data_IF_624128660446
#
_entry.id   IF_624128660446
#
_cell.length_a   1.000
_cell.length_b   1.000
_cell.length_c   1.000
_cell.angle_alpha   90.00
_cell.angle_beta   90.00
_cell.angle_gamma   90.00
#
_symmetry.space_group_name_H-M   'P 1'
#
loop_
_entity.id
_entity.type
_entity.pdbx_description
1 polymer ?
#
# COMPACT_ATOMS: atom_id res chain seq x y z
N UNK A 1 -12.93 17.17 -6.95
CA UNK A 1 -11.85 16.66 -6.03
C UNK A 1 -10.89 17.55 -6.34
N UNK A 2 -9.78 17.85 -5.60
CA UNK A 2 -8.20 18.23 -6.37
C UNK A 2 -7.31 17.20 -5.81
N UNK A 3 -6.21 17.17 -6.54
CA UNK A 3 -4.91 16.08 -6.06
C UNK A 3 -3.86 17.15 -6.26
N UNK A 4 -2.84 16.84 -5.20
CA UNK A 4 -1.68 17.63 -5.38
C UNK A 4 -0.92 16.90 -6.41
N UNK A 5 -0.39 17.54 -7.69
CA UNK A 5 0.33 17.14 -8.60
C UNK A 5 1.65 17.25 -8.16
N UNK A 6 2.98 16.17 -8.04
CA UNK A 6 4.28 16.94 -7.98
C UNK A 6 4.87 17.17 -8.63
N UNK A 7 4.39 16.63 -10.23
CA UNK A 7 4.90 17.51 -11.11
C UNK A 7 4.91 19.12 -11.43
N UNK A 8 3.83 19.70 -11.14
CA UNK A 8 3.42 21.27 -11.40
C UNK A 8 3.72 21.44 -9.75
N UNK A 9 3.72 20.87 -9.03
CA UNK A 9 3.59 21.14 -7.36
C UNK A 9 2.16 22.13 -7.05
N UNK A 10 1.53 21.72 -7.80
CA UNK A 10 0.12 22.34 -7.42
C UNK A 10 -1.06 21.21 -6.97
N UNK A 11 -1.99 21.78 -6.20
CA UNK A 11 -3.50 21.36 -6.40
C UNK A 11 -4.11 21.37 -7.48
N UNK A 12 -4.43 20.54 -8.40
CA UNK A 12 -5.61 20.67 -9.76
C UNK A 12 -6.73 20.09 -9.30
N UNK A 13 -7.49 20.27 -10.09
CA UNK A 13 -8.65 19.72 -10.30
C UNK A 13 -8.48 18.26 -10.79
N UNK A 14 -9.26 16.84 -10.57
CA UNK A 14 -8.81 15.65 -10.98
C UNK A 14 -10.06 15.26 -12.34
N UNK A 15 -9.18 15.31 -13.25
CA UNK A 15 -9.90 15.00 -14.74
C UNK A 15 -9.20 13.88 -14.81
N UNK A 16 -10.17 12.56 -15.26
CA UNK A 16 -9.68 11.18 -15.72
C UNK A 16 -9.34 11.13 -17.29
N UNK A 17 -8.48 10.55 -17.51
CA UNK A 17 -8.16 10.46 -18.98
C UNK A 17 -9.81 9.67 -20.02
N UNK A 18 -11.19 8.83 -19.51
CA UNK A 18 -12.03 8.40 -19.36
C UNK A 18 -12.85 8.54 -18.68
N UNK A 19 -14.29 9.36 -18.82
CA UNK A 19 -14.95 9.64 -17.57
C UNK A 19 -15.59 8.42 -16.92
N UNK A 20 -15.48 8.88 -15.62
CA UNK A 20 -16.14 7.40 -14.96
C UNK A 20 -15.00 6.52 -14.61
N UNK A 21 -13.67 6.46 -15.27
CA UNK A 21 -12.77 5.35 -15.33
C UNK A 21 -11.10 6.04 -14.80
N UNK A 22 -10.42 5.70 -13.73
CA UNK A 22 -9.20 6.32 -13.42
C UNK A 22 -8.27 4.58 -13.58
N UNK A 23 -6.92 4.96 -14.18
CA UNK A 23 -5.83 4.27 -14.33
C UNK A 23 -4.69 4.85 -13.35
N UNK A 24 -4.61 3.69 -12.65
CA UNK A 24 -3.84 4.26 -11.49
C UNK A 24 -2.32 3.07 -11.39
N UNK A 25 -1.33 3.54 -11.49
CA UNK A 25 -0.31 2.85 -10.98
C UNK A 25 0.72 3.42 -10.08
N UNK A 26 0.67 2.32 -8.81
CA UNK A 26 1.68 2.56 -7.37
C UNK A 26 2.65 0.96 -7.92
N UNK A 27 3.81 2.39 -7.17
CA UNK A 27 5.27 1.34 -7.35
C UNK A 27 5.21 0.51 -6.48
N UNK A 28 5.19 -0.98 -6.52
CA UNK A 28 5.16 -2.07 -5.21
C UNK A 28 6.74 -2.15 -5.00
N UNK A 29 6.70 -3.17 -3.91
CA UNK A 29 7.99 -3.58 -3.55
C UNK A 29 9.05 -4.31 -4.07
N UNK A 30 9.99 -4.31 -3.71
CA UNK A 30 10.94 -5.63 -3.89
C UNK A 30 11.03 -6.50 -2.74
N UNK A 31 10.73 -7.81 -3.44
CA UNK A 31 10.27 -8.53 -2.24
C UNK A 31 11.46 -9.76 -1.96
N UNK A 32 12.72 -9.17 -1.02
CA UNK A 32 13.57 -9.88 -0.53
C UNK A 32 13.56 -10.31 1.02
N UNK A 33 12.36 -9.77 1.82
CA UNK A 33 12.42 -9.66 3.10
C UNK A 33 10.42 -9.28 3.45
N UNK A 34 10.63 -9.50 4.61
CA UNK A 34 9.22 -8.98 5.19
C UNK A 34 8.78 -7.01 4.96
N UNK A 35 7.74 -6.86 4.37
CA UNK A 35 7.62 -5.78 4.36
C UNK A 35 7.88 -4.65 5.63
N UNK A 36 8.38 -3.81 5.91
CA UNK A 36 8.62 -2.54 6.90
C UNK A 36 7.61 -1.77 6.79
N UNK A 37 7.47 -1.11 8.14
CA UNK A 37 5.81 -0.26 7.79
C UNK A 37 6.28 1.01 6.87
N UNK A 38 7.13 1.56 6.98
CA UNK A 38 7.92 2.57 5.48
C UNK A 38 7.18 1.59 4.16
N UNK A 39 6.80 0.62 4.20
CA UNK A 39 6.20 0.45 2.84
C UNK A 39 4.83 -0.13 2.78
N UNK A 40 4.50 -0.43 3.80
CA UNK A 40 2.95 -0.12 4.35
C UNK A 40 2.25 1.11 4.49
N UNK A 41 2.79 2.50 4.29
CA UNK A 41 2.68 3.52 4.20
C UNK A 41 1.73 3.81 2.70
N UNK A 42 2.72 3.85 1.75
CA UNK A 42 2.21 4.08 0.46
C UNK A 42 0.81 2.75 -0.03
N UNK A 43 1.01 1.64 0.55
CA UNK A 43 0.05 0.39 0.46
C UNK A 43 -1.39 1.04 0.85
N UNK A 44 -1.12 1.74 2.27
CA UNK A 44 -2.08 1.83 3.36
C UNK A 44 -3.06 3.23 2.32
N UNK A 45 -1.90 4.04 2.07
CA UNK A 45 -2.33 5.33 1.53
C UNK A 45 -2.88 5.43 0.32
N UNK A 46 -2.54 4.92 -0.97
CA UNK A 46 -3.15 4.62 -2.26
C UNK A 46 -4.50 3.72 -2.07
N UNK A 47 -4.24 3.26 -1.18
CA UNK A 47 -5.92 1.67 -0.90
C UNK A 47 -6.82 2.78 -0.64
N UNK A 48 -6.41 3.79 0.31
CA UNK A 48 -7.31 4.91 0.65
C UNK A 48 -7.68 5.87 -0.72
N UNK A 49 -7.23 6.02 -1.13
CA UNK A 49 -6.92 6.91 -2.39
C UNK A 49 -7.92 6.14 -3.28
N UNK A 50 -7.82 4.92 -3.64
CA UNK A 50 -9.01 4.17 -4.71
C UNK A 50 -9.75 4.08 -4.04
N UNK A 51 -10.29 3.60 -2.17
CA UNK A 51 -11.48 3.43 -2.21
C UNK A 51 -12.39 4.44 -1.94
N UNK A 52 -11.45 5.88 -1.70
CA UNK A 52 -12.46 7.09 -2.21
C UNK A 52 -12.86 7.66 -3.50
N UNK A 53 -12.46 7.43 -4.41
CA UNK A 53 -12.62 7.54 -5.63
C UNK A 53 -13.45 6.00 -6.52
N UNK A 54 -13.27 4.98 -5.66
CA UNK A 54 -14.80 3.88 -5.86
C UNK A 54 -15.69 4.13 -5.23
N UNK A 55 -15.68 5.03 -4.21
CA UNK A 55 -16.48 5.53 -3.33
C UNK A 55 -17.07 6.86 -3.85
N UNK A 56 -16.56 7.59 -4.79
CA UNK A 56 -17.18 9.17 -5.74
C UNK A 56 -17.68 8.58 -7.22
N UNK A 57 -17.96 6.50 -7.16
CA UNK A 57 -18.46 6.36 -8.69
C UNK A 57 -17.45 6.24 -9.65
N UNK A 58 -16.23 6.10 -9.57
CA UNK A 58 -15.13 5.60 -10.55
C UNK A 58 -14.93 4.37 -10.69
N UNK A 59 -14.53 3.76 -11.73
CA UNK A 59 -13.76 2.26 -11.73
C UNK A 59 -12.56 2.48 -11.84
N UNK A 60 -11.68 2.14 -10.85
CA UNK A 60 -10.11 1.97 -10.74
C UNK A 60 -9.79 0.93 -10.92
N UNK A 61 -9.05 0.83 -12.27
CA UNK A 61 -7.92 -0.40 -12.50
C UNK A 61 -6.79 0.18 -11.93
N UNK A 62 -6.77 -0.02 -10.51
CA UNK A 62 -5.38 -0.39 -9.92
C UNK A 62 -4.18 -1.33 -10.20
N UNK A 63 -3.34 -1.21 -10.60
CA UNK A 63 -1.96 -1.53 -10.76
C UNK A 63 -0.72 -1.56 -9.18
N UNK A 64 -0.08 -2.81 -9.26
CA UNK A 64 0.85 -2.46 -8.37
C UNK A 64 1.65 -3.93 -8.43
N UNK A 65 3.17 -3.32 -8.88
CA UNK A 65 3.78 -4.60 -9.24
C UNK A 65 4.23 -4.99 -7.61
N UNK A 66 5.26 -6.42 -8.14
CA UNK A 66 6.18 -7.17 -7.37
C UNK A 66 7.38 -7.24 -8.27
N UNK A 67 8.37 -6.16 -7.66
CA UNK A 67 9.92 -6.34 -8.40
C UNK A 67 10.66 -7.87 -7.67
N UNK A 68 10.72 -8.91 -8.24
CA UNK A 68 10.93 -9.71 -7.83
C UNK A 68 12.25 -10.68 -8.62
N UNK A 69 12.97 -9.62 -9.43
CA UNK A 69 14.14 -9.41 -9.67
C UNK A 69 15.24 -7.95 -9.31
N UNK A 70 16.08 -8.35 -8.55
CA UNK A 70 16.75 -7.74 -7.94
C UNK A 70 18.08 -7.69 -6.96
N UNK A 71 18.88 -6.73 -7.29
CA UNK A 71 20.60 -7.39 -6.70
C UNK A 71 19.88 -7.54 -5.14
N UNK A 72 19.15 -7.03 -4.45
CA UNK A 72 18.64 -7.86 -3.03
C UNK A 72 18.25 -9.02 -2.90
N UNK A 73 17.36 -9.81 -4.13
CA UNK A 73 17.02 -10.84 -3.92
C UNK A 73 17.84 -11.66 -4.43
N UNK A 74 18.85 -11.19 -5.12
CA UNK A 74 20.17 -12.29 -5.37
C UNK A 74 20.66 -12.70 -4.44
N UNK A 75 21.14 -11.43 -3.62
CA UNK A 75 22.11 -11.77 -2.19
C UNK A 75 21.35 -12.45 -1.76
N UNK A 76 20.03 -12.10 -1.08
CA UNK A 76 19.15 -13.05 0.13
C UNK A 76 19.53 -14.77 -0.50
N UNK A 77 19.30 -14.89 -1.68
CA UNK A 77 19.17 -15.84 -2.34
C UNK A 77 20.17 -16.68 -1.93
N UNK A 78 21.50 -16.23 -2.29
CA UNK A 78 23.22 -16.57 -2.34
C UNK A 78 23.37 -16.95 -0.76
N UNK A 79 22.82 -16.12 0.01
CA UNK A 79 22.80 -16.16 1.61
C UNK A 79 22.17 -17.15 2.67
N UNK A 80 21.39 -17.43 1.49
CA UNK A 80 20.42 -18.95 2.18
C UNK A 80 20.33 -20.14 1.64
N UNK A 81 21.17 -19.69 0.05
CA UNK A 81 21.45 -21.24 -0.38
C UNK A 81 20.10 -21.56 -1.24
N UNK A 82 19.43 -20.93 -1.75
CA UNK A 82 18.32 -20.92 -2.60
C UNK A 82 17.96 -20.25 -3.66
N UNK A 83 17.53 -20.32 -4.37
CA UNK A 83 17.12 -19.66 -6.10
C UNK A 83 16.44 -18.29 -5.95
N UNK A 84 16.60 -17.21 -6.85
CA UNK A 84 16.39 -15.96 -6.89
C UNK A 84 14.38 -16.07 -6.35
N UNK A 85 14.29 -16.88 -7.41
CA UNK A 85 12.97 -17.00 -7.71
C UNK A 85 12.03 -17.49 -6.26
N UNK A 86 12.46 -18.47 -5.55
CA UNK A 86 11.99 -18.82 -3.88
C UNK A 86 12.07 -18.05 -3.50
N UNK A 87 13.02 -16.90 -3.01
CA UNK A 87 13.13 -15.90 -2.21
C UNK A 87 11.82 -15.18 -2.62
N UNK A 88 11.99 -14.43 -3.89
CA UNK A 88 11.01 -13.36 -4.38
C UNK A 88 9.04 -14.11 -4.01
N UNK A 89 9.03 -15.38 -4.31
CA UNK A 89 7.74 -15.95 -4.85
C UNK A 89 7.10 -16.14 -2.98
N UNK A 90 8.28 -16.65 -1.71
CA UNK A 90 8.04 -16.50 -0.21
C UNK A 90 7.75 -15.21 -0.26
N UNK A 91 8.23 -13.91 -0.22
CA UNK A 91 8.23 -12.72 0.06
C UNK A 91 7.01 -12.20 -0.53
N UNK A 92 6.47 -12.22 -1.68
CA UNK A 92 5.45 -11.95 -2.04
C UNK A 92 4.06 -12.33 -1.82
N UNK A 93 4.25 -13.72 -1.07
CA UNK A 93 2.61 -14.63 0.14
C UNK A 93 3.13 -14.04 0.68
N UNK A 94 4.13 -13.95 1.91
CA UNK A 94 3.98 -13.21 3.41
C UNK A 94 3.79 -11.41 2.99
N UNK A 95 3.93 -10.53 1.91
CA UNK A 95 3.63 -9.42 1.63
C UNK A 95 2.32 -9.68 1.51
N UNK A 96 1.51 -9.95 0.90
CA UNK A 96 -0.32 -10.47 0.73
C UNK A 96 -0.78 -10.51 1.75
N UNK A 97 -0.21 -11.56 2.39
CA UNK A 97 -0.98 -11.58 3.61
C UNK A 97 -0.44 -10.14 4.65
N UNK A 98 0.31 -9.90 4.71
CA UNK A 98 0.54 -8.28 5.78
C UNK A 98 -0.09 -7.43 5.27
N UNK A 99 -0.61 -7.28 3.94
CA UNK A 99 -1.56 -6.48 2.92
C UNK A 99 -3.16 -6.45 3.24
N UNK A 100 -3.28 -7.72 3.87
CA UNK A 100 -4.90 -8.34 3.99
C UNK A 100 -4.99 -8.10 5.36
N UNK A 101 -4.15 -8.31 6.51
CA UNK A 101 -4.24 -8.20 7.49
C UNK A 101 -4.00 -6.40 7.72
N UNK A 102 -4.04 -5.54 7.25
CA UNK A 102 -3.73 -4.27 6.85
C UNK A 102 -5.32 -3.55 5.96
N UNK A 103 -6.08 -4.88 5.63
CA UNK A 103 -7.15 -4.78 4.85
C UNK A 103 -6.91 -3.80 4.18
N UNK A 104 -5.86 -3.58 3.62
CA UNK A 104 -5.35 -3.03 1.70
C UNK A 104 -6.31 -4.32 0.86
N UNK A 105 -6.73 -3.48 -0.10
CA UNK A 105 -7.58 -4.45 -1.23
C UNK A 105 -6.54 -4.75 -1.91
N UNK A 106 -6.57 -5.96 -2.47
CA UNK A 106 -5.99 -6.51 -3.86
C UNK A 106 -5.72 -5.83 -4.91
N UNK A 107 -4.59 -5.12 -5.34
CA UNK A 107 -5.12 -4.60 -6.90
C UNK A 107 -5.49 -5.12 -7.79
N UNK A 108 -6.12 -4.93 -8.79
CA UNK A 108 -6.47 -5.21 -10.23
C UNK A 108 -5.67 -5.90 -10.60
N UNK A 109 -4.31 -5.46 -10.75
CA UNK A 109 -3.55 -6.36 -11.55
C UNK A 109 -1.83 -5.83 -10.56
N UNK A 110 -1.57 -7.10 -10.99
CA UNK A 110 -0.26 -7.58 -9.26
C UNK A 110 0.97 -8.05 -10.20
N UNK A 111 1.26 -7.34 -11.42
CA UNK A 111 2.15 -8.02 -12.29
C UNK A 111 3.56 -8.63 -11.37
N UNK A 112 4.40 -9.18 -12.06
CA UNK A 112 5.86 -9.52 -11.28
C UNK A 112 6.91 -8.93 -12.39
N UNK A 113 7.98 -8.87 -12.20
CA UNK A 113 8.99 -7.68 -12.85
C UNK A 113 9.69 -9.36 -14.52
N UNK A 114 9.64 -9.96 -13.76
CA UNK A 114 10.24 -11.52 -14.56
C UNK A 114 9.07 -11.45 -15.27
N UNK A 115 7.82 -11.50 -15.36
CA UNK A 115 6.46 -12.08 -16.44
C UNK A 115 6.86 -11.25 -17.46
N UNK A 116 7.27 -9.93 -17.35
CA UNK A 116 7.26 -9.08 -18.52
C UNK A 116 9.09 -8.87 -19.01
N UNK A 117 9.73 -9.43 -18.80
CA UNK A 117 10.99 -9.41 -19.75
C UNK A 117 11.08 -9.33 -21.25
N UNK A 118 10.42 -9.90 -22.14
CA UNK A 118 9.93 -10.00 -23.20
C UNK A 118 9.56 -8.25 -23.35
N UNK A 119 8.74 -7.49 -23.10
CA UNK A 119 7.99 -5.91 -23.02
C UNK A 119 9.25 -5.39 -22.44
N UNK A 120 9.83 -5.43 -21.57
CA UNK A 120 11.12 -4.93 -21.45
C UNK A 120 12.49 -4.64 -22.38
N UNK A 121 12.85 -5.83 -22.94
CA UNK A 121 13.80 -6.15 -24.18
C UNK A 121 12.98 -5.47 -25.61
N UNK A 122 11.90 -5.31 -25.33
CA UNK A 122 10.96 -4.52 -26.51
C UNK A 122 10.90 -3.08 -26.39
N UNK A 123 11.06 -2.79 -25.65
CA UNK A 123 10.76 -1.07 -24.70
C UNK A 123 12.44 -0.50 -25.47
N UNK A 124 13.44 -1.22 -24.89
CA UNK A 124 14.62 -0.52 -24.53
C UNK A 124 14.96 -0.92 -25.88
N UNK A 125 14.92 -1.79 -26.89
CA UNK A 125 15.33 -1.52 -28.57
C UNK A 125 14.48 -0.23 -28.99
N UNK A 126 13.15 -0.19 -28.63
CA UNK A 126 12.62 0.89 -29.58
C UNK A 126 13.25 2.43 -28.63
N UNK A 127 14.03 2.12 -27.58
CA UNK A 127 14.68 3.49 -27.39
C UNK A 127 15.90 3.37 -27.87
N UNK A 128 16.58 2.19 -28.21
CA UNK A 128 17.66 2.60 -28.87
C UNK A 128 17.68 2.65 -29.87
N UNK A 129 16.75 2.22 -31.21
CA UNK A 129 16.08 2.89 -32.32
C UNK A 129 15.70 4.00 -32.48
N UNK A 130 15.42 4.89 -31.42
CA UNK A 130 15.22 6.39 -31.40
C UNK A 130 16.46 6.87 -30.78
N UNK A 131 17.46 5.93 -30.45
CA UNK A 131 18.28 7.11 -30.21
C UNK A 131 19.04 7.50 -28.62
N UNK A 132 17.83 7.06 -27.87
CA UNK A 132 17.40 7.36 -26.82
C UNK A 132 18.30 6.37 -25.76
N UNK A 133 18.52 5.13 -25.86
CA UNK A 133 19.06 4.37 -25.62
C UNK A 133 20.81 3.60 -26.50
N UNK A 134 21.92 3.32 -25.70
CA UNK A 134 22.68 2.85 -26.49
C UNK A 134 23.24 1.54 -25.82
N UNK A 135 24.01 0.70 -26.24
CA UNK A 135 24.62 -0.78 -25.81
C UNK A 135 26.03 -0.50 -25.89
N UNK A 136 26.71 -0.88 -24.81
CA UNK A 136 27.82 -0.52 -24.45
C UNK A 136 28.88 -2.16 -24.74
N UNK A 137 30.42 -1.92 -25.12
CA UNK A 137 31.05 -3.01 -25.53
C UNK A 137 30.30 -4.47 -24.30
N UNK A 138 29.96 -4.50 -23.27
CA UNK A 138 30.18 -5.37 -22.92
C UNK A 138 28.90 -5.94 -22.65
N UNK A 139 27.70 -5.61 -23.43
CA UNK A 139 26.01 -5.48 -23.51
C UNK A 139 25.16 -5.04 -22.96
N UNK A 140 25.76 -3.87 -21.52
CA UNK A 140 25.43 -3.28 -20.90
C UNK A 140 24.64 -2.16 -21.39
N UNK A 141 23.01 -1.93 -21.30
CA UNK A 141 22.42 -1.03 -22.30
C UNK A 141 22.21 0.10 -21.25
N UNK A 142 22.39 1.39 -21.40
CA UNK A 142 22.57 2.98 -21.11
C UNK A 142 21.20 3.86 -21.85
N UNK A 143 20.43 4.30 -20.96
CA UNK A 143 19.61 5.32 -21.46
C UNK A 143 20.42 6.79 -21.50
N UNK A 144 20.31 7.54 -22.56
CA UNK A 144 21.02 8.83 -22.81
C UNK A 144 20.05 10.05 -22.29
N UNK A 145 20.64 10.48 -20.55
CA UNK A 145 19.74 11.30 -20.21
C UNK A 145 19.54 12.54 -20.86
N UNK A 146 21.02 12.82 -21.26
CA UNK A 146 21.06 14.27 -22.17
C UNK A 146 20.00 14.44 -23.28
N UNK A 147 19.85 13.49 -23.56
CA UNK A 147 18.56 13.57 -25.14
C UNK A 147 17.44 13.70 -24.33
N UNK A 148 16.90 13.90 -23.13
CA UNK A 148 15.58 13.83 -22.87
C UNK A 148 16.05 15.25 -22.21
N UNK A 149 15.21 16.08 -22.85
CA UNK A 149 15.61 17.95 -22.52
C UNK A 149 14.79 18.04 -21.60
N UNK A 150 13.79 17.34 -20.49
CA UNK A 150 13.02 18.09 -19.85
C UNK A 150 13.40 16.84 -18.47
N UNK A 151 14.24 16.27 -18.81
CA UNK A 151 14.86 15.52 -17.46
C UNK A 151 14.80 16.92 -15.90
N UNK A 152 14.61 16.09 -14.84
CA UNK A 152 14.32 16.93 -14.04
C UNK A 152 13.09 17.17 -13.49
N UNK A 153 12.17 17.18 -14.42
CA UNK A 153 10.56 17.92 -14.59
C UNK A 153 9.86 17.47 -13.49
N UNK A 154 9.97 16.19 -12.99
CA UNK A 154 9.16 15.68 -11.62
C UNK A 154 10.13 16.12 -10.10
N UNK A 155 11.25 15.53 -10.24
CA UNK A 155 11.89 16.04 -9.24
C UNK A 155 12.52 17.95 -8.99
N UNK A 156 12.55 18.28 -9.58
CA UNK A 156 12.82 19.70 -10.11
C UNK A 156 14.25 19.52 -9.67
N UNK A 157 15.06 18.90 -9.94
CA UNK A 157 16.29 18.89 -10.13
C UNK A 157 17.51 19.31 -11.49
N UNK A 158 18.10 20.52 -11.16
CA UNK A 158 18.93 21.30 -11.80
C UNK A 158 19.93 19.86 -12.31
N UNK A 159 19.85 19.15 -13.89
CA UNK A 159 21.15 18.47 -14.17
C UNK A 159 22.97 18.18 -14.17
N UNK A 160 23.11 20.09 -13.79
CA UNK A 160 24.52 20.85 -13.34
C UNK A 160 24.54 20.34 -12.19
N UNK A 161 23.61 20.35 -11.16
CA UNK A 161 23.74 20.20 -9.80
C UNK A 161 24.01 18.47 -9.13
N UNK A 162 23.14 18.01 -10.38
CA UNK A 162 23.53 16.08 -10.21
C UNK A 162 24.83 16.00 -10.62
N UNK A 163 25.07 16.86 -12.33
CA UNK A 163 26.63 16.26 -12.20
C UNK A 163 27.72 16.55 -11.26
N UNK A 164 27.17 17.80 -10.60
CA UNK A 164 28.68 17.84 -9.45
C UNK A 164 28.48 16.51 -7.84
N UNK A 165 27.18 16.31 -7.95
CA UNK A 165 27.07 15.21 -7.33
C UNK A 165 28.05 13.91 -7.22
N UNK A 166 28.07 13.30 -8.85
CA UNK A 166 28.03 12.19 -9.06
C UNK A 166 29.52 12.02 -9.25
N UNK A 167 30.25 13.24 -9.70
CA UNK A 167 31.85 13.24 -9.77
C UNK A 167 32.64 12.63 -8.84
N UNK A 168 31.84 12.69 -7.33
CA UNK A 168 32.66 12.43 -6.41
C UNK A 168 32.22 10.67 -5.80
N UNK A 169 31.81 9.75 -6.60
CA UNK A 169 31.29 8.30 -6.52
C UNK A 169 31.26 7.53 -7.61
N UNK A 170 33.01 7.33 -7.83
CA UNK A 170 33.33 6.42 -8.98
C UNK A 170 33.25 5.13 -8.71
N UNK A 171 32.16 3.97 -9.10
CA UNK A 171 31.79 2.80 -9.39
C UNK A 171 32.16 2.18 -10.02
N UNK A 172 32.86 0.90 -9.85
CA UNK A 172 33.62 -0.11 -10.31
C UNK A 172 32.15 -0.58 -11.84
N UNK A 173 32.47 -0.25 -13.00
CA UNK A 173 31.82 -0.36 -14.27
C UNK A 173 31.54 0.93 -14.75
N UNK A 174 31.31 2.00 -14.63
CA UNK A 174 30.81 3.23 -15.02
C UNK A 174 32.08 3.61 -16.15
N UNK A 175 32.85 3.00 -16.74
CA UNK A 175 33.68 3.43 -17.80
C UNK A 175 33.05 3.42 -19.30
N UNK A 176 32.10 2.39 -19.15
CA UNK A 176 31.86 2.68 -20.57
C UNK A 176 30.64 3.57 -21.16
N UNK A 177 29.63 4.13 -19.63
CA UNK A 177 28.81 5.43 -19.94
C UNK A 177 29.44 6.81 -20.78
N UNK A 178 28.63 7.31 -22.16
CA UNK A 178 28.51 8.34 -22.08
C UNK A 178 28.50 9.42 -21.75
N UNK A 179 27.63 9.34 -20.35
CA UNK A 179 27.39 10.66 -19.75
C UNK A 179 27.26 9.85 -18.35
N UNK A 180 27.94 10.56 -17.09
CA UNK A 180 27.91 10.18 -15.86
C UNK A 180 26.12 9.92 -15.09
N UNK A 181 25.44 10.89 -15.72
CA UNK A 181 23.96 10.75 -16.06
C UNK A 181 23.16 9.74 -16.19
N UNK A 182 23.85 8.95 -17.48
CA UNK A 182 23.07 7.65 -17.94
C UNK A 182 22.92 6.46 -16.55
N UNK A 183 21.56 6.11 -17.05
CA UNK A 183 21.32 4.67 -16.07
C UNK A 183 20.70 3.31 -16.75
N UNK A 184 21.03 3.03 -16.90
CA UNK A 184 21.56 1.34 -16.58
C UNK A 184 20.16 0.82 -17.18
N UNK A 185 19.24 0.40 -18.44
CA UNK A 185 18.37 -0.44 -18.69
C UNK A 185 18.69 -1.95 -18.74
N UNK A 186 19.48 -2.46 -18.92
CA UNK A 186 19.54 -3.62 -18.99
C UNK A 186 21.39 -4.11 -18.30
N UNK A 187 21.59 -5.43 -18.06
CA UNK A 187 22.43 -5.49 -17.09
C UNK A 187 23.32 -6.88 -17.62
N UNK A 188 23.98 -6.90 -18.26
CA UNK A 188 25.33 -8.35 -18.41
C UNK A 188 24.51 -9.53 -17.08
N UNK A 189 24.60 -10.50 -17.46
CA UNK A 189 24.83 -11.30 -16.57
C UNK A 189 26.07 -11.63 -15.87
N UNK A 190 26.11 -12.17 -14.33
CA UNK A 190 26.79 -12.58 -13.53
C UNK A 190 26.70 -14.17 -12.85
N UNK A 191 27.90 -14.57 -12.89
CA UNK A 191 28.12 -16.28 -12.40
C UNK A 191 26.58 -16.43 -10.89
N UNK A 192 25.71 -17.08 -10.73
CA UNK A 192 24.80 -17.32 -10.05
C UNK A 192 23.81 -16.54 -10.04
N UNK A 193 23.69 -15.53 -10.91
CA UNK A 193 22.54 -14.15 -11.25
C UNK A 193 21.63 -15.21 -12.06
N UNK A 194 19.59 -14.62 -12.03
CA UNK A 194 19.04 -15.24 -12.77
C UNK A 194 19.01 -13.88 -14.29
N UNK A 195 19.11 -14.87 -15.39
CA UNK A 195 19.06 -13.88 -16.74
C UNK A 195 18.57 -14.33 -17.50
N UNK A 196 18.08 -13.70 -18.78
CA UNK A 196 17.33 -13.85 -20.48
C UNK A 196 18.22 -13.59 -21.13
N UNK A 197 17.85 -14.62 -22.20
CA UNK A 197 18.71 -14.00 -23.28
C UNK A 197 18.15 -12.29 -24.13
N UNK A 198 18.64 -11.53 -24.84
CA UNK A 198 18.87 -10.44 -25.06
C UNK A 198 19.66 -10.07 -26.96
N UNK A 199 19.04 -9.20 -27.36
CA UNK A 199 20.15 -8.54 -28.78
C UNK A 199 21.56 -8.59 -27.92
N UNK A 200 21.71 -7.71 -26.94
CA UNK A 200 22.66 -7.27 -26.65
C UNK A 200 23.76 -8.17 -25.81
N UNK A 201 23.11 -9.00 -24.65
CA UNK A 201 23.56 -9.63 -24.21
C UNK A 201 22.80 -10.80 -23.08
N UNK A 202 23.01 -11.91 -23.05
CA UNK A 202 22.73 -12.41 -21.32
C UNK A 202 22.36 -11.87 -20.58
N UNK A 203 21.25 -11.23 -20.11
CA UNK A 203 21.79 -10.43 -18.64
C UNK A 203 20.01 -10.78 -17.82
N UNK A 204 19.72 -9.33 -17.49
CA UNK A 204 18.41 -9.21 -16.49
C UNK A 204 18.11 -7.41 -16.80
N UNK A 205 17.22 -6.75 -16.53
CA UNK A 205 16.30 -5.43 -16.45
C UNK A 205 17.24 -5.08 -15.53
N UNK A 206 17.53 -3.43 -15.59
CA UNK A 206 17.57 -2.28 -14.29
C UNK A 206 16.15 -2.29 -13.85
N UNK A 207 16.51 -1.51 -12.85
CA UNK A 207 15.29 -1.34 -12.18
C UNK A 207 14.08 -0.10 -12.26
N UNK A 208 14.98 0.63 -13.71
CA UNK A 208 13.74 1.34 -13.58
C UNK A 208 12.56 1.17 -14.56
N UNK A 209 13.47 0.37 -15.97
CA UNK A 209 12.17 -0.06 -16.70
C UNK A 209 11.09 -0.88 -16.50
N UNK A 210 11.46 -1.65 -15.57
CA UNK A 210 10.42 -2.51 -14.72
C UNK A 210 8.65 -1.53 -14.86
N UNK A 211 8.97 -0.61 -14.25
CA UNK A 211 7.37 0.05 -14.18
C UNK A 211 6.75 0.87 -14.89
N UNK A 212 7.65 1.03 -16.35
CA UNK A 212 7.32 1.79 -17.45
C UNK A 212 7.25 0.72 -18.42
N UNK A 213 7.46 -0.55 -18.41
CA UNK A 213 6.71 -1.60 -19.21
C UNK A 213 5.13 -2.29 -18.37
N UNK A 214 5.44 -2.19 -17.09
CA UNK A 214 3.91 -2.78 -16.85
C UNK A 214 3.15 -2.04 -16.92
N UNK A 215 3.29 -0.73 -16.57
CA UNK A 215 1.88 0.65 -16.49
C UNK A 215 1.62 -0.04 -18.04
N UNK A 216 2.51 0.14 -19.33
CA UNK A 216 2.40 0.44 -20.39
C UNK A 216 1.09 -0.53 -20.67
N UNK A 217 1.49 -2.21 -19.78
CA UNK A 217 1.09 -3.20 -20.88
C UNK A 217 -0.69 -3.04 -20.51
N UNK A 218 -0.65 -2.89 -18.99
CA UNK A 218 -1.65 -3.30 -18.24
C UNK A 218 -2.81 -1.85 -18.10
N UNK A 219 -2.42 -0.55 -18.40
CA UNK A 219 -3.33 0.30 -17.84
C UNK A 219 -2.86 1.67 -19.45
N UNK A 220 -1.97 1.59 -20.20
CA UNK A 220 -1.93 1.80 -21.60
C UNK A 220 -0.85 3.22 -21.04
N UNK A 221 -0.31 3.78 -22.60
CA UNK A 221 0.61 4.88 -23.08
C UNK A 221 0.66 5.88 -22.07
N UNK A 222 -0.39 6.35 -21.76
CA UNK A 222 -0.85 7.29 -20.87
C UNK A 222 -1.85 7.32 -19.74
N UNK A 223 -1.44 7.68 -18.29
CA UNK A 223 -2.32 7.09 -17.35
C UNK A 223 -2.69 8.14 -16.27
N UNK A 224 -3.67 7.85 -15.42
CA UNK A 224 -4.27 8.84 -14.87
C UNK A 224 -3.25 9.88 -13.76
N UNK A 225 -2.76 8.57 -12.89
CA UNK A 225 -2.05 8.40 -11.69
C UNK A 225 -1.18 7.65 -11.66
N UNK A 226 -0.31 7.96 -11.25
CA UNK A 226 1.26 7.46 -10.86
C UNK A 226 1.67 7.76 -9.59
N UNK A 227 2.09 6.76 -8.50
CA UNK A 227 1.88 7.04 -7.51
C UNK A 227 3.33 6.25 -6.43
N UNK A 228 3.67 6.46 -5.36
CA UNK A 228 4.50 5.85 -4.79
C UNK A 228 5.06 7.06 -3.41
N UNK A 229 6.44 6.18 -2.98
CA UNK A 229 6.77 7.43 -1.76
C UNK A 229 7.49 8.29 -2.20
N UNK A 230 7.94 9.08 -1.42
CA UNK A 230 9.04 10.63 -1.77
C UNK A 230 10.44 10.05 -2.40
N UNK A 231 10.99 9.02 -2.10
CA UNK A 231 12.27 8.43 -1.86
C UNK A 231 12.21 8.04 -3.45
N UNK A 232 10.75 7.62 -4.00
CA UNK A 232 10.95 7.12 -5.61
C UNK A 232 10.54 8.18 -6.66
N UNK A 233 10.64 9.64 -6.46
CA UNK A 233 10.51 10.99 -7.35
C UNK A 233 11.84 10.75 -7.69
N UNK A 234 13.19 10.85 -7.14
CA UNK A 234 14.45 10.49 -8.09
C UNK A 234 14.91 9.32 -7.36
N UNK A 235 16.14 8.41 -7.95
CA UNK A 235 15.84 8.40 -9.65
C UNK A 235 14.52 8.06 -10.20
N UNK A 236 13.92 7.05 -9.43
CA UNK A 236 13.33 6.06 -10.38
C UNK A 236 12.37 6.46 -11.38
N UNK A 237 11.00 7.13 -10.58
CA UNK A 237 9.88 7.69 -11.16
C UNK A 237 10.56 9.14 -12.33
N UNK A 238 11.57 9.58 -11.95
CA UNK A 238 12.41 10.72 -12.89
C UNK A 238 12.65 10.00 -14.09
N UNK A 239 13.04 8.66 -14.70
CA UNK A 239 13.96 7.59 -15.04
C UNK A 239 12.70 6.88 -15.80
N UNK A 240 11.27 6.66 -14.96
CA UNK A 240 9.91 6.12 -15.53
C UNK A 240 9.78 7.11 -16.56
N UNK A 241 9.56 8.40 -16.53
CA UNK A 241 9.19 9.64 -17.08
C UNK A 241 9.83 9.78 -18.75
N UNK A 242 10.93 9.58 -18.82
CA UNK A 242 12.11 9.41 -19.86
C UNK A 242 11.46 8.18 -20.80
N UNK A 243 11.86 6.96 -20.07
CA UNK A 243 11.59 5.73 -20.91
C UNK A 243 10.44 5.80 -21.46
N UNK A 244 9.32 5.84 -20.79
CA UNK A 244 8.03 5.60 -21.10
C UNK A 244 7.64 7.18 -22.57
N UNK A 245 8.24 8.19 -22.34
CA UNK A 245 7.23 9.51 -22.86
C UNK A 245 8.57 9.54 -24.26
N UNK A 246 10.40 8.99 -23.67
CA UNK A 246 10.79 8.99 -25.03
C UNK A 246 10.05 7.45 -25.94
N UNK A 247 9.81 6.25 -25.44
CA UNK A 247 9.20 5.23 -26.06
C UNK A 247 7.38 5.59 -27.15
N UNK A 248 6.95 6.17 -26.00
CA UNK A 248 5.64 6.67 -26.39
C UNK A 248 5.04 7.72 -27.20
N UNK A 249 6.27 8.91 -27.03
CA UNK A 249 5.77 9.85 -27.86
C UNK A 249 4.76 10.60 -26.82
N UNK A 250 4.35 10.66 -25.62
CA UNK A 250 3.24 11.26 -24.90
C UNK A 250 3.37 11.31 -23.53
N UNK A 251 2.52 12.09 -22.59
CA UNK A 251 2.98 11.97 -21.49
C UNK A 251 2.45 10.67 -20.82
N UNK A 252 3.81 10.58 -20.07
CA UNK A 252 3.37 9.48 -19.03
C UNK A 252 2.03 8.74 -18.35
N UNK A 253 2.20 9.91 -16.86
CA UNK A 253 0.88 10.08 -16.44
C UNK A 253 0.52 11.73 -15.87
N UNK A 254 -0.50 11.95 -15.74
CA UNK A 254 -1.33 13.21 -15.58
C UNK A 254 -1.09 13.73 -13.97
N UNK A 255 -1.15 13.14 -13.40
CA UNK A 255 -0.99 13.31 -11.73
C UNK A 255 0.31 12.67 -11.12
N UNK A 256 0.43 12.87 -10.41
CA UNK A 256 1.62 12.22 -9.95
C UNK A 256 2.06 12.52 -8.27
N UNK A 257 1.20 11.64 -7.46
CA UNK A 257 1.23 11.50 -6.16
C UNK A 257 2.60 11.09 -5.37
N UNK A 258 3.00 11.35 -4.03
CA UNK A 258 3.93 11.05 -3.61
C UNK A 258 3.52 11.09 -2.29
N UNK A 259 3.73 10.11 -0.96
CA UNK A 259 3.29 10.03 0.52
C UNK A 259 5.08 10.34 0.82
N UNK A 260 4.74 11.25 1.93
CA UNK A 260 5.69 12.01 2.63
C UNK A 260 6.74 10.67 3.42
N UNK A 261 7.89 10.69 3.91
CA UNK A 261 9.24 9.67 4.52
C UNK A 261 8.02 9.66 6.36
N UNK A 262 8.40 8.27 6.35
CA UNK A 262 7.87 7.37 7.94
C UNK A 262 9.32 7.94 8.63
N UNK A 263 9.53 8.43 9.84
CA UNK A 263 10.41 8.24 10.72
C UNK A 263 10.16 7.20 11.87
N UNK A 264 11.04 7.14 12.54
CA UNK A 264 10.55 6.52 13.64
C UNK A 264 11.88 7.18 14.74
N UNK A 265 10.86 7.67 15.99
CA UNK A 265 11.32 8.34 16.88
C UNK A 265 12.37 9.70 16.50
N UNK A 266 11.68 10.44 16.00
CA UNK A 266 12.05 11.20 15.39
C UNK A 266 13.59 11.16 13.93
N UNK A 267 14.05 10.17 14.04
CA UNK A 267 15.08 9.57 12.98
C UNK A 267 14.48 8.86 12.27
N UNK A 268 15.10 8.76 10.43
CA UNK A 268 15.23 8.37 9.39
C UNK A 268 15.24 6.52 9.77
N UNK A 269 14.48 5.76 9.42
CA UNK A 269 14.31 4.28 9.83
C UNK A 269 15.58 4.19 8.64
N UNK A 270 16.50 3.00 9.51
CA UNK A 270 17.47 2.07 8.80
C UNK A 270 18.09 1.06 9.39
N UNK A 271 17.94 -0.21 8.67
CA UNK A 271 18.45 -1.38 9.32
C UNK A 271 19.99 -0.71 9.66
N UNK A 272 20.73 -0.15 10.04
CA UNK A 272 22.28 0.16 9.99
C UNK A 272 22.12 1.05 11.68
N UNK A 273 20.85 1.54 11.68
CA UNK A 273 20.51 2.19 12.84
C UNK A 273 19.35 1.46 14.13
N UNK A 274 19.33 0.04 13.70
CA UNK A 274 18.67 -0.79 14.14
C UNK A 274 17.10 -0.49 14.69
N UNK A 275 16.73 0.80 14.25
CA UNK A 275 14.99 1.35 14.24
C UNK A 275 14.28 0.73 13.23
N UNK A 276 14.32 -0.26 12.39
CA UNK A 276 13.76 -0.88 11.25
C UNK A 276 12.93 -2.02 11.97
N UNK A 277 11.47 -1.75 11.62
CA UNK A 277 10.64 -2.13 12.16
C UNK A 277 9.32 -3.26 11.25
N UNK A 278 9.40 -4.00 11.14
CA UNK A 278 8.49 -5.02 9.60
C UNK A 278 7.02 -4.79 10.18
N UNK A 279 5.82 -4.62 9.71
CA UNK A 279 4.76 -5.02 10.00
C UNK A 279 4.38 -6.18 10.77
N UNK A 280 4.84 -7.03 10.50
CA UNK A 280 4.52 -8.62 11.56
C UNK A 280 5.02 -7.93 12.66
N UNK A 281 6.60 -7.61 12.99
CA UNK A 281 6.36 -6.93 14.85
C UNK A 281 4.94 -5.98 15.02
N UNK A 282 4.71 -5.28 14.22
CA UNK A 282 3.92 -4.57 14.97
C UNK A 282 2.54 -5.19 15.27
N UNK A 283 2.22 -6.34 14.19
CA UNK A 283 1.19 -7.22 14.62
C UNK A 283 1.16 -8.15 15.64
N UNK A 284 2.41 -8.66 16.44
CA UNK A 284 2.55 -9.03 17.01
C UNK A 284 2.23 -8.15 18.84
N UNK A 285 1.87 -6.99 18.54
CA UNK A 285 1.75 -6.05 19.79
C UNK A 285 0.44 -5.35 19.03
N UNK A 286 -0.31 -4.89 18.05
CA UNK A 286 -1.37 -4.14 17.87
C UNK A 286 -2.04 -4.75 16.63
N UNK A 287 -3.49 -4.79 16.79
CA UNK A 287 -4.53 -5.21 15.69
C UNK A 287 -3.75 -3.94 14.31
N UNK A 288 -3.60 -4.90 13.35
CA UNK A 288 -3.11 -4.15 11.88
C UNK A 288 -3.76 -3.07 11.58
N UNK A 289 -5.11 -2.75 11.85
CA UNK A 289 -6.20 -1.92 12.01
C UNK A 289 -5.55 -0.76 12.49
N UNK A 290 -4.88 -0.80 13.73
CA UNK A 290 -4.16 0.29 14.56
C UNK A 290 -3.26 1.13 13.74
N UNK A 291 -2.47 -0.30 12.91
CA UNK A 291 -1.61 0.87 12.29
C UNK A 291 -2.08 1.53 10.59
N UNK A 292 -2.55 1.21 10.34
CA UNK A 292 -3.88 1.97 9.63
C UNK A 292 -4.23 2.76 9.78
N UNK A 293 -5.02 3.02 10.96
CA UNK A 293 -5.69 3.95 11.42
C UNK A 293 -4.36 4.98 11.64
N UNK A 294 -3.14 4.68 12.40
CA UNK A 294 -2.11 5.73 12.38
C UNK A 294 -1.25 6.13 11.35
N UNK A 295 -1.06 5.69 10.64
CA UNK A 295 -0.89 5.93 9.09
C UNK A 295 -1.96 7.10 8.39
N UNK A 296 -3.19 6.75 8.75
CA UNK A 296 -4.40 7.45 7.73
C UNK A 296 -4.39 9.42 8.93
N UNK A 297 -3.52 9.27 10.00
CA UNK A 297 -4.21 10.19 11.12
C UNK A 297 -3.50 11.86 10.58
N UNK A 298 -2.28 11.51 9.76
CA UNK A 298 -1.81 12.43 9.05
C UNK A 298 -2.01 12.58 7.81
N UNK A 299 -1.95 13.38 7.59
CA UNK A 299 -2.30 14.26 5.76
C UNK A 299 -0.82 13.38 5.10
N UNK A 300 -1.14 12.69 3.67
CA UNK A 300 -0.06 11.46 2.90
C UNK A 300 1.34 12.06 2.67
N UNK A 301 1.35 13.50 2.15
CA UNK A 301 2.56 14.21 1.90
C UNK A 301 3.32 14.61 3.20
N UNK A 302 2.81 14.54 4.49
CA UNK A 302 3.35 15.25 5.64
C UNK A 302 4.33 14.12 5.74
N UNK A 303 5.51 14.40 6.32
CA UNK A 303 6.20 13.06 6.87
C UNK A 303 5.64 12.75 8.44
N UNK A 304 5.65 11.52 8.90
CA UNK A 304 5.13 10.69 9.88
C UNK A 304 6.20 10.08 10.76
N UNK A 305 5.74 10.81 12.24
CA UNK A 305 6.92 9.77 12.99
C UNK A 305 6.35 8.71 13.55
N UNK A 306 6.50 8.06 13.69
CA UNK A 306 6.11 6.23 14.33
C UNK A 306 6.76 6.31 15.59
N UNK A 307 5.99 6.25 16.80
CA UNK A 307 6.43 6.30 18.40
C UNK A 307 5.46 5.05 19.13
N UNK A 308 5.85 4.44 20.08
CA UNK A 308 4.86 3.87 21.02
C UNK A 308 3.64 4.34 21.43
N UNK A 309 3.66 5.67 22.12
CA UNK A 309 2.93 6.33 22.51
C UNK A 309 1.85 7.03 21.36
N UNK A 310 2.55 7.21 19.88
CA UNK A 310 1.75 7.51 19.13
C UNK A 310 0.81 6.47 18.64
N UNK A 311 1.48 5.14 18.71
CA UNK A 311 0.21 3.60 18.59
C UNK A 311 -0.23 3.88 19.33
N UNK A 312 0.03 3.58 20.80
CA UNK A 312 -0.95 3.41 21.98
C UNK A 312 -2.04 4.96 21.32
N UNK A 313 -2.07 6.24 21.45
CA UNK A 313 -2.92 7.48 21.10
C UNK A 313 -3.60 6.94 19.90
N UNK A 314 -3.10 6.26 19.10
CA UNK A 314 -4.00 5.64 18.05
C UNK A 314 -4.91 4.42 17.80
N UNK A 315 -4.52 3.71 18.86
CA UNK A 315 -4.94 2.39 19.54
C UNK A 315 -6.48 3.06 20.16
N UNK A 316 -6.35 3.86 20.90
CA UNK A 316 -7.30 4.47 21.92
C UNK A 316 -8.39 5.28 20.99
N UNK A 317 -7.87 5.91 20.11
CA UNK A 317 -8.80 6.65 19.34
C UNK A 317 -9.49 5.88 18.06
N UNK A 318 -9.28 4.60 17.95
CA UNK A 318 -9.82 3.65 17.09
C UNK A 318 -10.81 3.16 17.63
N UNK A 319 -10.52 2.25 19.55
CA UNK A 319 -11.33 1.68 19.94
C UNK A 319 -12.56 2.91 19.94
N UNK A 320 -12.98 4.51 20.04
CA UNK A 320 -14.03 5.24 20.46
C UNK A 320 -14.66 4.78 19.38
N UNK A 321 -14.52 5.07 17.98
CA UNK A 321 -15.23 4.48 16.96
C UNK A 321 -15.82 3.05 16.93
N UNK A 322 -15.06 1.88 17.55
CA UNK A 322 -15.67 0.67 17.13
C UNK A 322 -16.31 0.66 18.55
N UNK A 323 -16.31 1.57 19.64
CA UNK A 323 -17.53 1.44 20.59
C UNK A 323 -18.49 2.27 20.50
N UNK A 324 -18.54 2.96 19.56
CA UNK A 324 -19.75 3.47 18.49
C UNK A 324 -20.38 3.13 18.16
N UNK A 325 -19.47 1.89 17.32
CA UNK A 325 -19.99 1.18 16.16
C UNK A 325 -20.93 0.08 16.78
N UNK A 326 -20.43 -0.45 17.67
CA UNK A 326 -21.04 -1.84 18.56
C UNK A 326 -21.91 -0.92 19.20
N UNK A 327 -22.43 -0.06 19.78
CA UNK A 327 -23.88 0.76 20.57
C UNK A 327 -24.75 0.71 19.53
N UNK A 328 -24.56 1.01 18.61
CA UNK A 328 -25.13 1.52 17.12
C UNK A 328 -25.76 0.05 16.83
N UNK A 329 -24.92 -0.49 16.78
CA UNK A 329 -25.56 -1.71 15.78
C UNK A 329 -25.65 -3.06 17.19
N UNK A 330 -25.65 -2.70 18.43
CA UNK A 330 -26.72 -3.29 19.44
C UNK A 330 -28.19 -2.83 19.26
N UNK A 331 -28.49 -1.29 19.48
CA UNK A 331 -29.53 -0.42 19.28
C UNK A 331 -30.04 -0.84 18.01
N UNK A 332 -29.89 -0.54 16.84
CA UNK A 332 -29.98 -1.35 15.53
C UNK A 332 -30.80 -2.98 15.21
N UNK A 333 -30.46 -3.85 16.36
CA UNK A 333 -30.53 -5.28 16.44
C UNK A 333 -31.82 -5.33 17.45
N UNK A 334 -31.19 -5.10 18.71
CA UNK A 334 -32.63 -5.31 20.05
C UNK A 334 -32.93 -3.71 20.16
N UNK A 335 -33.28 -2.83 19.81
CA UNK A 335 -34.24 -1.71 20.56
C UNK A 335 -35.85 -2.17 20.69
N UNK A 336 -36.27 -1.59 21.17
CA UNK A 336 -37.86 -1.69 21.67
C UNK A 336 -38.60 -1.41 20.25
N UNK A 337 -38.29 -0.15 20.22
CA UNK A 337 -38.96 0.65 19.30
C UNK A 337 -38.22 0.48 18.11
N UNK A 338 -39.38 0.21 17.06
CA UNK A 338 -39.04 -0.36 15.62
C UNK A 338 -38.85 1.21 14.80
N UNK A 339 -39.95 1.94 14.46
CA UNK A 339 -39.66 3.14 13.27
C UNK A 339 -39.23 4.24 14.35
N UNK A 340 -38.82 4.51 13.19
CA UNK A 340 -38.09 6.71 13.61
C UNK A 340 -38.91 7.71 13.56
N UNK A 341 -39.02 8.41 14.79
CA UNK A 341 -39.46 9.59 15.09
C UNK A 341 -39.23 10.72 14.07
N UNK A 342 -40.06 11.63 13.94
CA UNK A 342 -40.00 12.86 13.37
C UNK A 342 -38.49 13.97 14.27
N UNK A 343 -38.32 13.11 15.37
CA UNK A 343 -37.24 14.27 16.27
C UNK A 343 -36.22 13.46 15.40
N UNK A 344 -35.94 12.20 15.35
CA UNK A 344 -34.92 10.82 15.32
C UNK A 344 -34.88 11.60 13.43
N UNK A 345 -35.41 11.66 12.87
CA UNK A 345 -35.32 11.78 11.08
C UNK A 345 -34.50 13.10 10.88
N UNK A 346 -35.14 14.21 11.99
CA UNK A 346 -34.73 15.14 11.57
C UNK A 346 -32.84 15.33 12.03
N UNK A 347 -32.69 14.44 13.27
CA UNK A 347 -31.23 14.41 13.86
C UNK A 347 -30.81 13.47 12.40
N UNK A 348 -30.90 12.36 11.81
CA UNK A 348 -30.39 11.69 10.72
C UNK A 348 -29.79 12.66 10.00
N UNK A 349 -30.90 13.36 9.10
CA UNK A 349 -31.03 14.30 8.01
C UNK A 349 -29.71 15.76 8.92
N UNK A 350 -28.85 16.08 10.24
CA UNK A 350 -28.44 16.57 10.79
C UNK A 350 -27.10 15.97 10.76
N UNK A 351 -26.73 14.58 10.35
CA UNK A 351 -25.89 13.64 10.38
C UNK A 351 -25.71 14.15 9.15
N UNK A 352 -26.16 14.11 8.05
CA UNK A 352 -25.77 13.84 6.86
C UNK A 352 -24.28 15.48 6.61
N UNK A 353 -24.39 15.81 7.19
CA UNK A 353 -23.65 17.12 7.99
C UNK A 353 -22.08 16.75 7.73
N UNK A 354 -22.00 15.87 8.58
CA UNK A 354 -20.31 15.27 8.76
C UNK A 354 -19.81 14.30 7.65
N UNK A 355 -21.04 13.83 7.32
CA UNK A 355 -21.04 13.08 5.37
C UNK A 355 -20.12 14.12 4.59
N UNK A 356 -21.00 15.31 4.45
CA UNK A 356 -20.80 16.37 3.78
C UNK A 356 -19.17 17.23 4.01
N UNK A 357 -19.07 16.62 5.62
CA UNK A 357 -17.43 17.14 5.68
C UNK A 357 -16.48 16.39 5.70
N UNK A 358 -16.77 15.14 5.68
CA UNK A 358 -16.04 13.70 5.11
C UNK A 358 -15.38 14.16 4.15
N UNK A 359 -16.45 14.26 2.74
CA UNK A 359 -16.01 14.02 1.44
C UNK A 359 -15.57 15.54 1.19
N UNK A 360 -15.61 16.52 2.19
CA UNK A 360 -14.78 17.88 1.44
C UNK A 360 -13.22 17.41 2.29
N UNK A 361 -13.26 17.23 3.10
CA UNK A 361 -11.75 16.77 3.69
C UNK A 361 -11.35 16.04 2.55
N UNK A 362 -11.80 14.58 2.17
CA UNK A 362 -11.18 13.81 1.04
C UNK A 362 -10.92 14.21 -0.32
N UNK A 363 -12.14 15.16 -0.83
CA UNK A 363 -12.07 16.21 -2.24
C UNK A 363 -10.88 17.14 -1.91
N UNK A 364 -10.40 17.61 -1.03
CA UNK A 364 -9.15 18.09 -1.01
C UNK A 364 -7.51 17.70 -0.31
N UNK A 365 -7.19 16.87 -1.67
CA UNK A 365 -5.73 16.34 -1.50
C UNK A 365 -6.01 15.12 -1.05
N UNK A 366 -7.32 14.35 -0.24
CA UNK A 366 -7.53 13.03 0.17
C UNK A 366 -7.15 13.35 1.53
N UNK A 367 -7.15 14.60 2.25
CA UNK A 367 -6.96 14.63 3.47
C UNK A 367 -7.91 13.82 4.68
N UNK A 368 -7.09 12.48 5.06
CA UNK A 368 -7.40 11.55 6.11
C UNK A 368 -7.51 12.37 7.60
N UNK A 369 -6.89 13.55 7.74
CA UNK A 369 -6.91 13.59 9.40
C UNK A 369 -8.03 14.15 9.12
N UNK A 370 -8.50 15.44 8.46
CA UNK A 370 -9.71 16.08 8.54
C UNK A 370 -10.93 15.14 8.06
N UNK A 371 -10.72 14.02 7.43
CA UNK A 371 -11.66 13.19 7.13
C UNK A 371 -12.18 12.43 8.49
N UNK A 372 -11.07 11.95 9.02
CA UNK A 372 -11.13 11.47 10.89
C UNK A 372 -11.81 12.03 11.60
N UNK A 373 -11.59 13.57 11.65
CA UNK A 373 -11.92 14.61 12.48
C UNK A 373 -13.67 14.20 12.33
N UNK A 374 -14.09 14.21 11.07
CA UNK A 374 -16.01 13.99 10.61
C UNK A 374 -16.37 12.97 11.35
N UNK A 375 -15.45 12.36 10.98
CA UNK A 375 -15.85 10.62 12.00
C UNK A 375 -16.09 10.83 13.57
N UNK A 376 -15.29 11.37 13.89
CA UNK A 376 -15.41 11.74 15.36
C UNK A 376 -16.32 12.70 15.83
N UNK A 377 -16.52 13.27 15.07
CA UNK A 377 -17.78 14.55 14.77
C UNK A 377 -19.06 13.67 14.99
N UNK A 378 -19.20 12.58 13.85
CA UNK A 378 -20.30 12.22 13.79
C UNK A 378 -20.61 10.98 15.09
N UNK A 379 -19.55 10.49 15.64
CA UNK A 379 -19.48 9.27 16.85
C UNK A 379 -19.77 10.40 17.92
N UNK A 380 -19.33 11.56 18.45
CA UNK A 380 -20.00 11.79 19.43
C UNK A 380 -21.02 12.30 19.06
N UNK A 381 -21.95 12.49 17.60
CA UNK A 381 -23.30 13.13 17.68
C UNK A 381 -24.07 11.80 17.83
N UNK A 382 -23.77 10.62 17.81
CA UNK A 382 -23.99 9.38 17.51
C UNK A 382 -24.41 9.20 19.55
N UNK A 383 -23.32 9.07 20.31
CA UNK A 383 -23.37 8.96 21.51
C UNK A 383 -24.26 9.89 22.37
N UNK A 384 -24.20 11.28 22.01
CA UNK A 384 -24.90 12.05 22.11
C UNK A 384 -26.52 12.23 22.36
N UNK A 385 -26.96 11.36 20.93
CA UNK A 385 -27.78 11.03 20.52
C UNK A 385 -29.16 10.10 20.43
N UNK A 386 -28.17 9.07 20.59
CA UNK A 386 -28.77 7.96 20.75
C UNK A 386 -28.63 7.23 22.46
N UNK A 387 -29.55 6.57 22.83
CA UNK A 387 -30.30 5.82 24.07
C UNK A 387 -31.51 4.72 24.12
N UNK A 388 -31.59 4.58 25.12
CA UNK A 388 -31.94 3.12 24.86
C UNK A 388 -33.77 3.15 25.06
N UNK A 389 -34.07 4.26 24.34
CA UNK A 389 -35.28 4.74 24.05
C UNK A 389 -35.55 5.07 22.33
N UNK A 390 -34.45 4.79 21.82
CA UNK A 390 -34.10 5.19 20.53
C UNK A 390 -34.59 4.23 19.42
N UNK A 391 -34.93 4.39 18.18
CA UNK A 391 -35.73 3.35 17.18
C UNK A 391 -34.26 2.48 16.48
N UNK A 392 -34.27 1.57 15.94
CA UNK A 392 -33.69 0.92 15.24
C UNK A 392 -33.52 1.55 14.22
N UNK A 393 -34.34 2.13 13.35
CA UNK A 393 -33.94 2.99 12.10
C UNK A 393 -33.48 3.67 12.35
N UNK A 394 -33.45 5.05 13.87
CA UNK A 394 -32.62 5.47 13.85
C UNK A 394 -30.80 5.28 14.02
N UNK A 395 -30.93 3.99 14.92
CA UNK A 395 -29.52 3.88 15.00
C UNK A 395 -29.05 2.95 14.31
N UNK A 396 -30.09 2.54 13.17
CA UNK A 396 -29.24 1.88 11.36
C UNK A 396 -28.63 2.91 10.76
N UNK A 397 -29.99 4.11 10.75
CA UNK A 397 -29.60 4.86 9.72
C UNK A 397 -28.28 5.95 10.06
N UNK A 398 -27.89 5.68 11.33
CA UNK A 398 -26.02 6.04 11.90
C UNK A 398 -25.44 5.55 11.70
N UNK A 399 -25.57 4.02 11.90
CA UNK A 399 -24.55 3.08 11.42
C UNK A 399 -24.10 2.87 10.45
N UNK A 400 -25.11 2.57 9.43
CA UNK A 400 -24.77 3.01 7.89
C UNK A 400 -23.52 4.04 7.42
N UNK A 401 -23.99 5.41 7.61
CA UNK A 401 -23.24 6.24 7.66
C UNK A 401 -21.60 6.30 7.91
N UNK A 402 -21.61 5.72 9.22
CA UNK A 402 -20.58 5.71 10.33
C UNK A 402 -19.38 4.35 9.20
N UNK A 403 -20.18 3.29 9.26
CA UNK A 403 -19.96 2.34 8.26
C UNK A 403 -19.29 2.70 6.73
N UNK A 404 -19.97 2.99 6.01
CA UNK A 404 -19.70 3.86 4.57
C UNK A 404 -18.40 4.59 4.85
N UNK A 405 -18.41 5.85 5.76
CA UNK A 405 -17.38 6.77 6.28
C UNK A 405 -16.05 5.80 6.43
N UNK A 406 -16.26 4.92 7.26
CA UNK A 406 -14.95 3.82 7.92
C UNK A 406 -14.44 3.09 6.69
N UNK A 407 -15.47 2.46 5.91
CA UNK A 407 -15.01 1.64 4.97
C UNK A 407 -13.90 2.65 3.58
N UNK A 408 -14.77 3.69 3.52
CA UNK A 408 -13.24 4.30 2.85
C UNK A 408 -12.19 4.83 3.19
N UNK A 409 -11.91 4.73 4.75
CA UNK A 409 -10.80 4.28 4.97
C UNK A 409 -10.20 3.44 5.11
N UNK A 410 -11.09 2.09 4.93
CA UNK A 410 -10.40 1.08 5.14
C UNK A 410 -10.51 0.47 6.47
N UNK A 411 -11.37 1.02 7.15
CA UNK A 411 -11.46 0.79 9.14
C UNK A 411 -12.16 -0.31 9.16
N UNK A 412 -12.47 -1.33 9.44
CA UNK A 412 -13.35 -2.05 9.99
C UNK A 412 -14.24 -2.02 11.14
N UNK A 413 -15.42 -1.69 11.23
CA UNK A 413 -16.05 -1.17 12.54
C UNK A 413 -16.82 -2.62 12.93
N UNK A 414 -17.37 -3.34 11.81
CA UNK A 414 -17.75 -4.49 12.58
C UNK A 414 -17.69 -5.30 13.50
N UNK A 415 -18.43 -5.48 14.33
CA UNK A 415 -18.35 -6.41 15.79
C UNK A 415 -17.83 -7.86 15.05
N UNK A 416 -16.32 -7.65 15.76
CA UNK A 416 -15.75 -9.20 15.52
C UNK A 416 -16.98 -10.09 16.40
N UNK A 417 -17.56 -11.21 15.90
CA UNK A 417 -18.27 -12.44 16.76
C UNK A 417 -17.26 -12.53 17.62
N UNK A 418 -17.88 -12.07 19.13
CA UNK A 418 -17.31 -12.78 19.83
C UNK A 418 -17.39 -14.22 20.13
N UNK A 419 -17.06 -15.08 20.16
CA UNK A 419 -17.13 -16.91 20.48
C UNK A 419 -17.29 -16.47 21.99
N UNK A 420 -18.54 -17.20 22.38
CA UNK A 420 -19.20 -17.30 24.13
C UNK A 420 -17.91 -18.62 24.34
N UNK A 421 -16.92 -18.19 25.83
CA UNK A 421 -16.34 -18.91 26.54
C UNK A 421 -16.60 -20.49 26.31
N UNK A 422 -17.76 -21.02 26.36
CA UNK A 422 -17.89 -21.74 26.14
C UNK A 422 -17.93 -22.68 25.13
N UNK A 423 -18.49 -21.92 23.94
CA UNK A 423 -17.90 -22.57 22.33
C UNK A 423 -16.47 -21.93 22.29
N UNK A 424 -15.44 -21.60 22.78
CA UNK A 424 -14.21 -21.37 22.85
C UNK A 424 -13.89 -23.25 23.30
N UNK A 425 -14.48 -23.15 24.63
CA UNK A 425 -13.85 -24.29 25.60
C UNK A 425 -14.37 -25.93 24.46
N UNK A 426 -15.29 -25.52 23.99
CA UNK A 426 -16.18 -26.98 23.47
C UNK A 426 -15.19 -27.27 22.18
N UNK A 427 -14.55 -26.27 21.61
CA UNK A 427 -13.91 -26.46 20.24
C UNK A 427 -11.97 -26.74 20.77
N UNK A 428 -12.08 -26.55 22.19
CA UNK A 428 -10.24 -26.91 22.35
C UNK A 428 -10.48 -28.41 22.65
N UNK A 429 -11.98 -29.09 23.77
CA UNK A 429 -12.11 -30.64 23.35
C UNK A 429 -12.10 -31.06 22.17
N UNK A 430 -13.06 -30.45 21.56
CA UNK A 430 -12.79 -31.20 19.92
C UNK A 430 -11.38 -31.38 19.10
N UNK A 431 -10.71 -30.27 19.76
CA UNK A 431 -9.42 -30.39 19.39
C UNK A 431 -8.37 -31.16 20.00
N UNK A 432 -8.19 -31.44 20.50
CA UNK A 432 -8.34 -32.51 21.96
C UNK A 432 -8.41 -33.82 21.80
N UNK A 433 -9.60 -34.21 21.16
CA UNK A 433 -9.94 -35.44 20.37
C UNK A 433 -9.25 -35.55 19.17
N UNK A 434 -9.30 -35.17 18.59
CA UNK A 434 -8.88 -35.31 17.13
C UNK A 434 -7.56 -34.94 17.23
N UNK A 435 -6.60 -34.31 18.16
CA UNK A 435 -4.78 -34.89 18.35
C UNK A 435 -4.90 -36.49 19.03
N UNK A 436 -5.92 -36.90 20.23
CA UNK A 436 -5.95 -38.25 20.50
C UNK A 436 -6.10 -38.86 19.69
N UNK A 437 -6.97 -38.70 18.66
CA UNK A 437 -7.15 -39.81 17.61
C UNK A 437 -6.42 -40.03 16.17
N UNK A 438 -5.36 -38.92 16.37
CA UNK A 438 -4.53 -38.51 15.14
C UNK A 438 -4.62 -37.78 14.14
N UNK A 439 -5.60 -37.33 14.04
CA UNK A 439 -6.58 -36.67 13.20
C UNK A 439 -5.54 -34.97 13.02
N UNK A 440 -4.49 -34.69 12.84
CA UNK A 440 -3.83 -33.86 12.88
C UNK A 440 -4.06 -32.88 12.06
N UNK A 441 -5.32 -32.96 11.16
CA UNK A 441 -5.23 -32.17 9.92
C UNK A 441 -7.15 -31.22 10.78
N UNK A 442 -7.85 -31.87 11.68
CA UNK A 442 -8.84 -31.55 11.85
C UNK A 442 -8.42 -30.39 13.22
N UNK A 443 -7.53 -31.09 14.02
CA UNK A 443 -6.73 -30.12 14.85
C UNK A 443 -6.17 -28.81 14.53
N UNK A 444 -5.60 -28.85 13.37
CA UNK A 444 -4.93 -27.55 12.39
C UNK A 444 -6.07 -26.82 11.76
N UNK A 445 -7.04 -27.25 11.68
CA UNK A 445 -8.59 -26.48 11.14
C UNK A 445 -9.23 -26.10 12.42
N UNK A 446 -9.35 -26.14 13.66
CA UNK A 446 -10.42 -26.04 14.44
C UNK A 446 -9.00 -25.03 15.56
N UNK A 447 -7.60 -24.96 15.64
CA UNK A 447 -6.60 -24.24 15.47
C UNK A 447 -6.60 -22.51 14.68
N UNK A 448 -6.69 -22.96 13.36
CA UNK A 448 -6.82 -21.77 12.39
C UNK A 448 -8.12 -20.86 12.62
N UNK A 449 -9.77 -21.85 12.53
CA UNK A 449 -10.74 -21.07 13.15
C UNK A 449 -10.25 -20.37 14.71
N UNK A 450 -10.24 -21.06 15.07
CA UNK A 450 -9.92 -20.17 17.08
C UNK A 450 -9.19 -18.79 16.71
N UNK A 451 -7.71 -18.66 16.04
CA UNK A 451 -7.28 -18.01 15.62
C UNK A 451 -7.93 -16.99 14.85
N UNK A 452 -8.74 -17.19 13.57
CA UNK A 452 -9.42 -16.00 13.25
C UNK A 452 -10.58 -15.45 13.57
N UNK A 453 -11.31 -16.09 14.64
CA UNK A 453 -12.00 -15.40 15.52
C UNK A 453 -10.88 -14.67 16.91
N UNK A 454 -9.85 -14.95 16.43
CA UNK A 454 -8.74 -14.02 18.38
C UNK A 454 -8.35 -14.80 18.92
N UNK A 455 -8.63 -16.13 19.13
CA UNK A 455 -8.18 -16.53 19.91
C UNK A 455 -7.16 -17.39 20.00
N UNK A 456 -5.96 -17.09 20.81
CA UNK A 456 -4.27 -17.53 20.81
C UNK A 456 -4.24 -19.32 21.93
N UNK A 457 -4.10 -20.46 21.28
CA UNK A 457 -4.19 -21.36 21.91
C UNK A 457 -2.49 -21.24 22.05
N UNK A 458 -2.43 -21.85 24.07
CA UNK A 458 -1.51 -22.05 24.60
C UNK A 458 -1.01 -23.22 24.68
N UNK A 459 -0.14 -23.82 23.85
CA UNK A 459 -0.17 -25.92 24.51
C UNK A 459 0.77 -25.56 25.99
N UNK A 460 0.15 -26.29 26.99
CA UNK A 460 1.21 -25.97 28.37
C UNK A 460 1.16 -27.90 28.95
N UNK A 461 1.92 -27.99 29.46
CA UNK A 461 2.08 -29.20 30.29
C UNK A 461 0.73 -29.73 31.00
N UNK A 462 -0.14 -28.75 31.70
CA UNK A 462 -1.12 -28.84 32.04
C UNK A 462 -2.44 -28.32 31.65
N UNK A 463 -2.18 -28.51 30.40
CA UNK A 463 -3.20 -28.46 29.46
C UNK A 463 -3.13 -27.31 28.30
N UNK A 464 -4.42 -27.09 27.17
CA UNK A 464 -4.30 -25.99 26.59
C UNK A 464 -5.22 -24.68 27.65
N UNK A 465 -4.10 -23.91 27.40
CA UNK A 465 -4.73 -22.65 27.69
C UNK A 465 -4.95 -21.15 26.46
N UNK A 466 -5.84 -20.66 26.60
CA UNK A 466 -6.08 -19.75 25.94
C UNK A 466 -6.37 -18.26 26.30
N UNK A 467 -6.25 -17.08 25.23
CA UNK A 467 -6.73 -16.02 25.54
C UNK A 467 -6.65 -15.22 24.24
N UNK A 468 -7.64 -14.55 24.46
CA UNK A 468 -8.24 -13.58 23.18
C UNK A 468 -7.34 -12.65 22.97
N UNK A 469 -7.28 -12.13 21.47
CA UNK A 469 -5.75 -11.71 20.82
C UNK A 469 -6.27 -10.44 20.89
#
# INVERSE_FOLDING_TARGET
MKIFNTLTRRKEEFVPLEEGKVKMYVCGPTVYNLIHIGNARPMIIFDTVRRYMEYKGYEVNYVSNFTDVDDKIIKKAIEEGVSAEEISTRYIKECKKDMADMNVKPATTAPQATQEIQGMIDMIQTLIDKGYAYPAADGTVYFRVKKFKEYGKLSHKNLDDLQSGFRSLKVSGEDQKEDPLDFVLWKPKKEGEPSWPSPWCDGRPGWHIECSVMSKKYLGEEIDIHAGGEDLIFPHHENEIEQSECCNGKIFARYWMHNGFLNIDNRKMSKSLGNFRTVRQIGEQYDLQVLRFFMLNAHYRSPLNFSADLMEAAKNSLERILEAAGKLSDRKDNAAVENITEEELALLKEAEGFVTKFEAAMDDDFNTADALAAIFELVKFANTNVNENSSKEFAAGLYEELFKLSDVLGLKIEKKEEILDKEIEDLIQERQAARKAKDFKRADEIRDELLKKGIILKDTREGVKWQRA
#
